data_IF_587245211854
#
_entry.id   IF_587245211854
#
_cell.length_a   1.000
_cell.length_b   1.000
_cell.length_c   1.000
_cell.angle_alpha   90.00
_cell.angle_beta   90.00
_cell.angle_gamma   90.00
#
_symmetry.space_group_name_H-M   'P 1'
#
loop_
_entity.id
_entity.type
_entity.pdbx_description
1 polymer ?
#
# COMPACT_ATOMS: atom_id res chain seq x y z
N UNK A 1 -16.72 11.82 -31.52
CA UNK A 1 -17.05 10.93 -30.34
C UNK A 1 -16.05 10.47 -29.45
N UNK A 2 -15.04 11.45 -28.27
CA UNK A 2 -13.90 10.27 -28.04
C UNK A 2 -14.49 10.16 -26.73
N UNK A 3 -14.57 8.42 -26.72
CA UNK A 3 -15.34 7.78 -25.47
C UNK A 3 -13.89 8.03 -24.09
N UNK A 4 -14.28 8.99 -23.81
CA UNK A 4 -13.02 9.68 -22.42
C UNK A 4 -13.29 8.22 -21.54
N UNK A 5 -11.87 7.30 -21.66
CA UNK A 5 -11.99 6.50 -20.65
C UNK A 5 -10.75 7.05 -19.74
N UNK A 6 -10.25 6.92 -18.70
CA UNK A 6 -9.54 7.38 -17.48
C UNK A 6 -8.32 7.64 -17.62
N UNK A 7 -8.09 8.99 -18.22
CA UNK A 7 -6.85 9.37 -18.68
C UNK A 7 -6.60 10.69 -17.41
N UNK A 8 -7.16 10.45 -16.58
CA UNK A 8 -7.49 11.60 -15.52
C UNK A 8 -6.82 10.59 -13.67
N UNK A 9 -7.08 9.42 -13.82
CA UNK A 9 -6.56 9.07 -12.19
C UNK A 9 -5.40 9.46 -12.32
N UNK A 10 -4.44 9.91 -11.20
CA UNK A 10 -3.05 10.15 -11.13
C UNK A 10 -2.71 9.05 -11.45
N UNK A 11 -1.85 9.21 -12.84
CA UNK A 11 -0.87 8.02 -13.32
C UNK A 11 0.22 8.07 -11.82
N UNK A 12 -0.10 6.36 -11.28
CA UNK A 12 0.93 6.28 -10.57
C UNK A 12 1.99 6.69 -11.07
N UNK A 13 2.85 7.77 -10.90
CA UNK A 13 4.27 7.81 -11.24
C UNK A 13 4.89 7.03 -11.24
N UNK A 14 5.71 6.42 -12.12
CA UNK A 14 6.26 5.45 -12.21
C UNK A 14 7.07 5.98 -10.84
N UNK A 15 8.07 5.18 -10.09
CA UNK A 15 8.71 5.70 -9.05
C UNK A 15 9.83 4.74 -9.03
N UNK A 16 10.98 5.86 -9.46
CA UNK A 16 12.29 5.56 -9.64
C UNK A 16 13.32 5.44 -8.44
N UNK A 17 13.90 4.52 -8.29
CA UNK A 17 14.80 4.31 -6.76
C UNK A 17 16.16 4.51 -7.99
N UNK A 18 17.14 4.90 -7.16
CA UNK A 18 18.77 4.30 -7.31
C UNK A 18 19.59 4.35 -6.12
N UNK A 19 20.71 4.12 -5.83
CA UNK A 19 21.90 4.49 -4.71
C UNK A 19 22.97 5.48 -5.61
N UNK A 20 22.88 6.97 -5.07
CA UNK A 20 23.69 7.62 -5.58
C UNK A 20 24.45 8.75 -4.40
N UNK A 21 25.33 9.01 -4.14
CA UNK A 21 26.29 10.04 -3.25
C UNK A 21 26.06 9.57 -1.90
N UNK A 22 26.05 8.09 -1.51
CA UNK A 22 26.15 7.40 -0.27
C UNK A 22 24.34 7.28 0.06
N UNK A 23 23.05 7.13 -1.01
CA UNK A 23 21.96 7.43 -0.13
C UNK A 23 21.40 6.30 -1.49
N UNK A 24 20.36 5.48 -0.69
CA UNK A 24 19.39 5.26 -1.49
C UNK A 24 18.16 6.40 -1.53
N UNK A 25 17.99 6.75 -2.96
CA UNK A 25 17.20 7.78 -3.30
C UNK A 25 16.01 7.63 -3.93
N UNK A 26 14.82 7.56 -3.62
CA UNK A 26 13.47 7.74 -4.56
C UNK A 26 13.44 9.42 -5.03
N UNK A 27 12.41 9.39 -6.11
CA UNK A 27 11.67 10.04 -7.27
C UNK A 27 10.60 9.72 -7.73
N UNK A 28 9.45 10.40 -7.96
CA UNK A 28 8.80 10.29 -9.00
C UNK A 28 8.76 10.83 -10.27
N UNK A 29 8.29 9.88 -11.56
CA UNK A 29 8.00 9.85 -12.67
C UNK A 29 8.03 11.66 -13.20
N UNK A 30 8.75 11.84 -14.11
CA UNK A 30 9.19 13.25 -14.44
C UNK A 30 9.44 14.40 -13.24
N UNK A 31 9.57 13.92 -12.22
CA UNK A 31 10.18 15.25 -11.30
C UNK A 31 12.13 15.32 -11.10
N UNK A 32 12.76 16.35 -10.90
CA UNK A 32 13.81 16.70 -11.18
C UNK A 32 14.62 16.24 -9.74
N UNK A 33 13.91 16.67 -9.23
CA UNK A 33 14.75 16.16 -7.81
C UNK A 33 14.57 14.68 -6.95
N UNK A 34 15.76 14.29 -6.37
CA UNK A 34 15.39 13.19 -5.48
C UNK A 34 15.13 13.33 -4.55
N UNK A 35 14.93 12.85 -3.08
CA UNK A 35 14.59 12.92 -1.79
C UNK A 35 15.46 11.33 -1.72
N UNK A 36 15.96 12.02 -0.47
CA UNK A 36 17.38 10.88 0.29
C UNK A 36 16.40 10.11 1.30
N UNK A 37 16.27 8.77 1.34
CA UNK A 37 16.06 7.61 2.37
C UNK A 37 16.75 7.63 3.64
N UNK A 38 17.44 7.09 3.48
CA UNK A 38 18.95 6.72 3.81
C UNK A 38 20.21 6.49 3.85
N UNK A 39 20.99 6.79 4.66
CA UNK A 39 22.54 6.73 4.28
C UNK A 39 22.60 5.13 3.73
N UNK A 40 23.74 4.99 2.62
CA UNK A 40 24.00 3.56 2.62
C UNK A 40 25.10 3.04 3.94
N UNK A 41 25.76 3.61 4.63
CA UNK A 41 26.53 3.32 5.57
C UNK A 41 25.80 3.00 6.64
N UNK A 42 24.40 3.58 7.06
CA UNK A 42 23.90 3.05 8.06
C UNK A 42 22.81 1.68 7.82
N UNK A 43 23.04 1.10 7.05
CA UNK A 43 22.52 -0.18 6.03
C UNK A 43 23.33 -1.43 6.29
N UNK A 44 24.90 -1.32 6.27
CA UNK A 44 25.70 -1.82 6.40
C UNK A 44 25.84 -2.08 7.90
N UNK A 45 26.25 -3.28 8.22
CA UNK A 45 26.59 -3.79 9.93
C UNK A 45 27.84 -2.98 9.86
N UNK A 46 28.27 -3.05 11.41
CA UNK A 46 29.56 -2.75 11.51
C UNK A 46 30.84 -3.83 10.91
N UNK A 47 32.01 -2.96 10.35
CA UNK A 47 33.09 -3.77 9.96
C UNK A 47 33.70 -4.55 10.99
N UNK A 48 34.18 -6.24 10.47
CA UNK A 48 34.52 -6.65 11.30
C UNK A 48 35.97 -5.86 11.95
N UNK A 49 36.41 -6.36 13.42
CA UNK A 49 37.58 -6.10 13.30
C UNK A 49 38.77 -6.63 12.86
N UNK A 50 39.67 -5.67 12.70
CA UNK A 50 40.76 -6.29 11.30
C UNK A 50 41.15 -7.75 12.60
N UNK A 51 41.87 -8.71 11.65
CA UNK A 51 42.51 -9.78 12.09
C UNK A 51 43.54 -8.82 12.66
N UNK A 52 43.97 -9.26 13.92
CA UNK A 52 45.12 -9.49 14.19
C UNK A 52 46.57 -10.05 13.46
N UNK A 53 47.83 -9.16 13.00
CA UNK A 53 48.73 -10.27 12.03
C UNK A 53 49.38 -11.33 12.56
N UNK A 54 48.45 -12.14 11.60
CA UNK A 54 48.82 -13.68 12.03
C UNK A 54 50.29 -13.76 12.61
N UNK A 55 50.36 -15.29 13.37
CA UNK A 55 51.21 -15.96 13.15
C UNK A 55 50.29 -16.63 12.21
N UNK A 56 50.68 -17.68 11.51
CA UNK A 56 49.40 -17.88 10.27
C UNK A 56 47.98 -18.89 10.84
N UNK A 57 47.39 -19.04 9.73
CA UNK A 57 45.98 -19.87 10.41
C UNK A 57 45.07 -19.43 11.03
N UNK A 58 44.79 -17.99 11.12
CA UNK A 58 42.90 -18.02 11.80
C UNK A 58 42.57 -16.86 10.94
N UNK A 59 41.19 -16.79 9.87
CA UNK A 59 41.08 -16.14 9.44
C UNK A 59 40.09 -14.89 10.47
N UNK A 60 39.97 -13.63 9.54
CA UNK A 60 39.58 -12.44 10.52
C UNK A 60 37.79 -12.86 11.15
N UNK A 61 37.52 -12.52 12.12
CA UNK A 61 35.75 -12.56 12.08
C UNK A 61 35.07 -11.80 11.26
N UNK A 62 34.03 -12.70 10.47
CA UNK A 62 33.21 -12.16 9.90
C UNK A 62 32.32 -10.37 10.61
N UNK A 63 32.20 -9.71 9.61
CA UNK A 63 31.60 -8.79 9.83
C UNK A 63 30.09 -8.95 10.46
N UNK A 64 29.25 -8.12 10.82
CA UNK A 64 27.85 -8.44 11.16
C UNK A 64 27.28 -8.22 10.43
N UNK A 65 26.04 -9.08 10.13
CA UNK A 65 25.22 -8.86 9.17
C UNK A 65 24.39 -7.61 9.37
N UNK A 66 23.97 -6.91 8.22
CA UNK A 66 22.74 -6.10 7.89
C UNK A 66 21.88 -6.12 8.74
N UNK A 67 20.77 -5.04 8.72
CA UNK A 67 19.66 -5.00 9.52
C UNK A 67 18.47 -5.47 8.50
N UNK A 68 17.63 -6.66 8.72
CA UNK A 68 16.77 -6.85 7.42
C UNK A 68 15.51 -6.05 7.83
N UNK A 69 15.28 -5.65 7.00
CA UNK A 69 13.66 -4.58 6.33
C UNK A 69 12.90 -5.44 7.20
N UNK A 70 11.75 -4.79 7.93
CA UNK A 70 10.82 -5.48 8.46
C UNK A 70 9.17 -4.74 8.49
N UNK A 71 7.98 -5.60 8.10
CA UNK A 71 6.65 -4.80 8.29
C UNK A 71 6.15 -4.28 9.81
N UNK A 72 5.82 -3.04 10.29
CA UNK A 72 6.05 -2.46 11.85
C UNK A 72 4.25 -3.19 12.18
N UNK A 73 3.81 -2.97 13.54
CA UNK A 73 2.62 -3.45 14.02
C UNK A 73 2.05 -2.16 13.00
N UNK A 74 2.17 -1.24 12.83
CA UNK A 74 0.97 -0.27 12.41
C UNK A 74 0.96 -0.45 10.53
N UNK A 75 1.58 -1.61 10.05
CA UNK A 75 2.00 -1.61 8.74
C UNK A 75 3.07 -0.57 8.33
N UNK A 76 3.50 0.12 8.73
CA UNK A 76 5.15 0.90 8.04
C UNK A 76 5.93 -0.16 7.99
N UNK A 77 7.24 0.15 7.01
CA UNK A 77 8.39 -0.46 6.65
C UNK A 77 9.13 0.01 7.81
N UNK A 78 9.96 -1.06 9.14
CA UNK A 78 10.52 -0.40 9.93
C UNK A 78 11.93 -1.01 9.69
N UNK A 79 13.45 -0.29 9.79
CA UNK A 79 14.30 -0.37 9.53
C UNK A 79 15.25 -0.75 11.15
N UNK A 80 15.34 -1.27 11.70
CA UNK A 80 15.59 -1.93 13.12
C UNK A 80 14.68 -1.14 13.63
N UNK A 81 15.00 -0.18 14.60
CA UNK A 81 14.06 0.21 15.41
C UNK A 81 13.62 1.86 15.08
N UNK A 82 14.03 2.22 13.36
CA UNK A 82 13.70 3.34 12.57
C UNK A 82 12.14 3.04 12.11
N UNK A 83 11.15 4.10 12.31
CA UNK A 83 9.82 4.01 11.32
C UNK A 83 10.02 4.93 10.48
N UNK A 84 10.09 4.19 9.21
CA UNK A 84 10.45 5.16 7.67
C UNK A 84 9.08 5.78 7.87
N UNK A 85 8.13 5.60 8.40
CA UNK A 85 6.56 6.13 7.93
C UNK A 85 6.56 5.37 6.05
N UNK A 86 7.16 4.57 5.60
CA UNK A 86 6.56 4.25 4.29
C UNK A 86 5.68 3.31 4.44
N UNK A 87 4.52 3.32 4.54
CA UNK A 87 3.64 2.04 4.27
C UNK A 87 3.72 0.94 3.49
N UNK A 88 4.31 -0.28 4.38
CA UNK A 88 4.34 -1.63 3.13
C UNK A 88 3.52 -2.66 3.67
N UNK A 89 2.79 -2.55 4.70
CA UNK A 89 1.76 -3.72 4.57
C UNK A 89 0.40 -3.20 3.82
N UNK A 90 -0.19 -4.52 3.73
CA UNK A 90 -1.19 -4.58 3.07
C UNK A 90 -2.46 -3.64 3.14
N UNK A 91 -2.62 -2.51 2.34
CA UNK A 91 -4.01 -1.75 1.46
C UNK A 91 -3.56 -0.32 1.25
N UNK A 92 -3.39 -0.29 0.02
CA UNK A 92 -3.00 1.09 -0.55
C UNK A 92 -3.78 2.61 -0.10
N UNK A 93 -3.71 2.93 1.51
CA UNK A 93 -4.62 4.51 1.53
C UNK A 93 -4.52 5.65 0.89
N UNK A 94 -3.53 5.30 -0.08
CA UNK A 94 -2.99 6.90 -0.94
C UNK A 94 -3.88 6.94 -2.21
N UNK A 95 -4.68 5.79 -2.71
CA UNK A 95 -6.03 6.36 -3.69
C UNK A 95 -6.66 7.60 -2.94
N UNK A 96 -6.72 8.89 -3.09
CA UNK A 96 -7.94 9.70 -3.08
C UNK A 96 -8.77 9.45 -3.73
N UNK A 97 -10.23 8.76 -3.33
CA UNK A 97 -11.29 8.65 -3.74
C UNK A 97 -12.30 10.04 -3.95
N UNK A 98 -12.68 9.62 -5.03
CA UNK A 98 -13.26 11.49 -5.63
C UNK A 98 -14.79 10.82 -4.76
N UNK A 99 -15.42 9.44 -4.58
CA UNK A 99 -16.51 9.39 -3.90
C UNK A 99 -16.14 9.33 -2.31
N UNK A 100 -17.45 9.73 -1.65
CA UNK A 100 -17.99 9.47 -0.60
C UNK A 100 -18.75 7.79 -0.35
N UNK A 101 -17.88 7.38 0.42
CA UNK A 101 -18.71 6.06 0.87
C UNK A 101 -19.67 5.98 1.77
N UNK A 102 -20.73 4.96 1.61
CA UNK A 102 -21.60 5.20 2.71
C UNK A 102 -21.95 4.20 3.20
N UNK A 103 -21.66 4.17 4.91
CA UNK A 103 -21.93 2.96 5.47
C UNK A 103 -23.14 2.69 6.34
N UNK A 104 -23.18 1.57 6.68
CA UNK A 104 -24.41 0.88 7.49
C UNK A 104 -23.85 0.10 8.56
N UNK A 105 -24.15 0.23 9.92
CA UNK A 105 -24.16 -0.77 10.92
C UNK A 105 -24.54 -2.18 9.83
N UNK A 106 -23.79 -3.86 10.14
CA UNK A 106 -24.43 -4.88 10.42
C UNK A 106 -25.51 -5.14 11.80
N UNK A 107 -26.66 -6.03 11.95
CA UNK A 107 -27.30 -6.43 12.85
C UNK A 107 -26.82 -6.75 13.93
N UNK A 108 -25.22 -7.53 13.82
CA UNK A 108 -24.54 -7.50 15.17
C UNK A 108 -24.07 -6.36 15.87
N UNK A 109 -24.27 -5.04 15.50
CA UNK A 109 -23.64 -4.40 16.37
C UNK A 109 -21.97 -3.60 16.06
N UNK A 110 -21.32 -4.72 15.84
CA UNK A 110 -19.94 -5.07 15.46
C UNK A 110 -19.15 -4.86 13.90
N UNK A 111 -19.96 -4.85 13.17
CA UNK A 111 -19.63 -5.27 11.77
C UNK A 111 -20.01 -3.95 10.91
N UNK A 112 -19.72 -3.34 9.90
CA UNK A 112 -20.31 -2.70 8.79
C UNK A 112 -20.66 -3.23 7.91
N UNK A 113 -21.40 -2.68 6.82
CA UNK A 113 -21.94 -2.81 5.44
C UNK A 113 -21.43 -1.68 5.01
N UNK A 114 -20.90 -1.86 3.26
CA UNK A 114 -20.48 -0.64 2.44
C UNK A 114 -22.15 -0.59 1.31
N UNK A 115 -23.78 0.18 2.23
CA UNK A 115 -23.93 0.55 1.06
C UNK A 115 -23.88 1.64 0.09
N UNK A 116 -23.13 2.02 -0.48
CA UNK A 116 -23.22 3.12 -1.55
C UNK A 116 -21.96 3.67 -2.15
N UNK A 117 -21.14 3.39 -2.93
CA UNK A 117 -20.21 4.42 -3.48
C UNK A 117 -20.52 5.35 -5.05
N UNK A 118 -20.49 6.83 -4.64
CA UNK A 118 -20.74 7.77 -5.50
C UNK A 118 -19.81 8.78 -6.11
N UNK A 119 -18.45 7.76 -6.15
CA UNK A 119 -17.32 8.33 -6.56
C UNK A 119 -17.29 8.08 -8.02
N UNK A 120 -16.89 8.19 -8.97
CA UNK A 120 -16.12 8.10 -10.73
C UNK A 120 -14.75 7.52 -10.72
N UNK A 121 -14.26 7.19 -9.42
CA UNK A 121 -12.97 6.80 -9.46
C UNK A 121 -12.60 5.68 -10.20
N UNK A 122 -11.62 5.70 -11.37
CA UNK A 122 -11.44 4.43 -11.98
C UNK A 122 -10.75 3.40 -11.12
N UNK A 123 -10.40 3.47 -9.78
CA UNK A 123 -9.95 2.35 -8.50
C UNK A 123 -10.58 3.08 -7.45
N UNK A 124 -11.39 1.93 -7.08
CA UNK A 124 -11.97 2.00 -5.92
C UNK A 124 -11.11 1.11 -4.85
N UNK A 125 -11.27 1.83 -3.38
CA UNK A 125 -10.94 0.64 -2.22
C UNK A 125 -11.52 0.60 -1.46
N UNK A 126 -12.22 -0.36 -1.56
CA UNK A 126 -13.30 -0.41 -0.06
C UNK A 126 -12.54 -1.05 1.03
N UNK A 127 -12.48 0.03 2.26
CA UNK A 127 -11.85 0.45 3.60
C UNK A 127 -12.46 -1.33 4.09
N UNK A 128 -10.96 -1.76 4.76
CA UNK A 128 -11.24 -2.76 5.72
C UNK A 128 -12.07 -2.43 7.08
N UNK A 129 -12.00 -1.25 7.65
CA UNK A 129 -12.46 -0.29 8.87
C UNK A 129 -13.09 0.67 8.42
N UNK A 130 -14.33 1.36 9.03
CA UNK A 130 -14.75 2.12 9.61
C UNK A 130 -14.91 2.77 10.30
N UNK A 131 -14.72 3.83 11.38
CA UNK A 131 -14.33 4.26 13.07
C UNK A 131 -14.21 2.78 13.67
N UNK A 132 -13.33 2.45 13.71
CA UNK A 132 -12.86 1.58 14.27
C UNK A 132 -13.85 -0.01 14.40
N UNK A 133 -14.56 -0.34 13.51
CA UNK A 133 -15.41 -1.48 12.90
C UNK A 133 -15.05 -2.30 11.94
N UNK A 134 -14.73 -3.21 11.66
CA UNK A 134 -14.42 -4.23 10.53
C UNK A 134 -15.92 -4.04 9.24
N UNK A 135 -15.27 -3.75 8.40
CA UNK A 135 -16.06 -4.00 7.17
C UNK A 135 -16.15 -5.39 6.60
N UNK A 136 -17.48 -5.96 7.08
CA UNK A 136 -17.76 -7.75 6.54
C UNK A 136 -18.55 -7.85 5.92
N UNK A 137 -19.31 -6.76 4.92
CA UNK A 137 -20.05 -7.15 4.09
C UNK A 137 -19.90 -6.24 2.46
N UNK A 138 -20.61 -5.86 1.80
CA UNK A 138 -20.83 -5.21 0.73
C UNK A 138 -22.14 -5.82 0.61
N UNK A 139 -23.23 -4.16 0.93
CA UNK A 139 -24.79 -3.99 0.92
C UNK A 139 -25.19 -4.24 -0.60
N UNK A 140 -26.36 -4.50 -0.68
CA UNK A 140 -27.45 -4.42 -1.39
C UNK A 140 -27.14 -2.93 -2.36
N UNK A 141 -27.30 -3.00 -3.44
CA UNK A 141 -26.88 -1.53 -4.85
C UNK A 141 -25.32 -1.29 -4.32
N UNK A 142 -24.29 -1.65 -3.81
CA UNK A 142 -23.01 -0.53 -3.33
C UNK A 142 -22.32 -0.02 -4.47
N UNK A 143 -22.64 -0.67 -5.38
CA UNK A 143 -21.99 -0.52 -6.96
C UNK A 143 -22.65 -0.70 -8.07
N UNK A 144 -23.98 -0.33 -8.24
CA UNK A 144 -25.18 -0.55 -8.73
C UNK A 144 -24.98 0.57 -9.98
N UNK A 145 -25.32 -0.10 -11.10
CA UNK A 145 -24.85 0.97 -12.65
C UNK A 145 -23.46 1.59 -12.29
N UNK A 146 -22.46 1.08 -11.67
CA UNK A 146 -21.38 1.69 -11.44
C UNK A 146 -19.97 1.32 -12.86
N UNK A 147 -19.76 2.41 -13.95
CA UNK A 147 -19.68 2.16 -15.03
C UNK A 147 -17.88 3.15 -15.09
N UNK A 148 -18.10 4.05 -14.02
CA UNK A 148 -16.82 4.81 -13.51
C UNK A 148 -15.65 3.95 -13.47
N UNK A 149 -15.68 3.13 -12.44
CA UNK A 149 -14.64 2.04 -11.93
C UNK A 149 -14.18 1.13 -12.88
N UNK A 150 -13.06 0.99 -13.21
CA UNK A 150 -11.89 0.00 -14.08
C UNK A 150 -11.60 -1.28 -12.91
N UNK A 151 -11.76 -0.91 -12.04
CA UNK A 151 -11.48 -2.02 -10.64
C UNK A 151 -11.81 -1.41 -9.53
N UNK A 152 -12.20 -2.65 -8.54
CA UNK A 152 -13.17 -2.42 -6.96
C UNK A 152 -12.23 -3.52 -6.44
N UNK A 153 -11.29 -3.01 -5.61
CA UNK A 153 -10.59 -4.01 -4.49
C UNK A 153 -11.72 -4.01 -3.53
N UNK A 154 -11.98 -5.29 -3.12
CA UNK A 154 -12.86 -5.79 -2.12
C UNK A 154 -11.50 -6.32 -0.89
N UNK A 155 -11.57 -5.86 0.02
CA UNK A 155 -11.20 -6.18 1.39
C UNK A 155 -10.89 -7.88 1.90
N UNK A 156 -9.76 -8.32 2.53
CA UNK A 156 -10.39 -9.62 3.05
C UNK A 156 -11.32 -9.71 4.19
N UNK A 157 -11.36 -8.75 4.79
CA UNK A 157 -12.28 -8.74 5.92
C UNK A 157 -13.67 -8.98 5.14
N UNK A 158 -14.09 -8.42 4.13
CA UNK A 158 -15.80 -8.93 4.01
C UNK A 158 -16.03 -10.71 3.73
N UNK A 159 -17.30 -10.76 3.79
CA UNK A 159 -17.25 -12.28 4.27
C UNK A 159 -18.61 -12.26 3.23
N UNK A 160 -19.43 -11.25 3.40
CA UNK A 160 -20.33 -11.65 2.60
C UNK A 160 -21.21 -10.03 1.35
N UNK A 161 -21.61 -10.45 0.13
CA UNK A 161 -22.26 -9.70 -0.76
C UNK A 161 -23.30 -10.07 -1.16
N UNK A 162 -23.97 -8.80 -1.20
CA UNK A 162 -25.41 -8.31 -0.99
C UNK A 162 -26.16 -8.67 -2.75
N UNK A 163 -27.47 -8.95 -2.72
CA UNK A 163 -27.55 -9.36 -3.97
C UNK A 163 -27.32 -7.66 -4.49
N UNK A 164 -27.29 -7.49 -6.34
CA UNK A 164 -27.27 -6.90 -7.13
C UNK A 164 -25.89 -5.61 -6.52
N UNK A 165 -25.14 -5.86 -5.05
CA UNK A 165 -23.88 -5.17 -5.17
C UNK A 165 -23.22 -4.83 -6.45
N UNK A 166 -22.93 -5.11 -7.28
CA UNK A 166 -21.74 -4.91 -8.63
C UNK A 166 -22.95 -5.09 -9.87
N UNK A 167 -24.06 -4.88 -9.27
CA UNK A 167 -25.46 -5.06 -10.94
C UNK A 167 -25.28 -3.89 -11.78
N UNK A 168 -24.42 -4.15 -12.92
CA UNK A 168 -24.55 -3.12 -14.31
C UNK A 168 -22.98 -2.30 -14.35
N UNK A 169 -22.50 -2.77 -12.77
CA UNK A 169 -21.30 -2.79 -13.43
C UNK A 169 -20.01 -3.33 -14.20
N UNK A 170 -19.41 -1.82 -14.81
CA UNK A 170 -18.55 -2.60 -15.84
C UNK A 170 -16.83 -2.80 -15.58
N UNK A 171 -16.65 -3.75 -16.21
CA UNK A 171 -14.86 -4.13 -15.89
C UNK A 171 -14.69 -4.87 -14.73
N UNK A 172 -15.28 -4.96 -13.73
CA UNK A 172 -15.43 -5.82 -12.69
C UNK A 172 -14.67 -6.93 -12.42
N UNK A 173 -13.84 -6.96 -12.85
CA UNK A 173 -12.71 -8.69 -12.51
C UNK A 173 -12.25 -8.50 -10.80
N UNK A 174 -13.09 -9.39 -10.71
CA UNK A 174 -12.66 -10.54 -9.33
C UNK A 174 -11.48 -11.02 -9.42
N UNK A 175 -10.56 -10.73 -8.28
CA UNK A 175 -8.88 -11.60 -7.99
C UNK A 175 -9.40 -11.98 -6.76
#
# INVERSE_FOLDING_TARGET
MFLGGCKGLAQTKEISFRVQDDHIQWKYGGDTTWTNIISADELKGQDGVPGKDGADEKDGIDGIDGIAPQIGANGNLVIGDFETGIYAGKVNTGVSQSGEFEFALNTDGASFYHCDYKGKDCLVIVPEQYRGYSNTSIGWKAFYNHTASEKVVIPRTVESMYSSAFMGAKNQKSN
#
